data_IF_092879592765
#
_entry.id   IF_092879592765
#
_cell.length_a   1.000
_cell.length_b   1.000
_cell.length_c   1.000
_cell.angle_alpha   90.00
_cell.angle_beta   90.00
_cell.angle_gamma   90.00
#
_symmetry.space_group_name_H-M   'P 1'
#
loop_
_entity.id
_entity.type
_entity.pdbx_description
1 polymer ?
#
# COMPACT_ATOMS: atom_id res chain seq x y z
N UNK A 1 -67.42 -28.95 22.33
CA UNK A 1 -66.97 -27.84 21.49
C UNK A 1 -65.43 -27.75 22.16
N UNK A 2 -64.25 -28.51 20.92
CA UNK A 2 -62.70 -28.24 21.46
C UNK A 2 -62.46 -26.93 20.64
N UNK A 3 -61.63 -26.03 21.41
CA UNK A 3 -61.17 -24.42 21.21
C UNK A 3 -59.70 -25.48 20.22
N UNK A 4 -59.61 -24.46 19.59
CA UNK A 4 -58.35 -24.98 18.55
C UNK A 4 -57.34 -23.75 18.93
N UNK A 5 -55.98 -24.68 19.73
CA UNK A 5 -54.95 -23.33 19.87
C UNK A 5 -54.40 -23.75 18.22
N UNK A 6 -54.26 -22.75 17.82
CA UNK A 6 -53.22 -21.66 16.40
C UNK A 6 -52.15 -21.32 17.20
N UNK A 7 -51.10 -22.77 16.86
CA UNK A 7 -49.80 -22.24 17.06
C UNK A 7 -49.17 -21.64 16.03
N UNK A 8 -48.84 -20.62 16.29
CA UNK A 8 -47.83 -19.79 15.79
C UNK A 8 -46.49 -20.23 15.63
N UNK A 9 -45.90 -20.69 14.07
CA UNK A 9 -44.75 -20.98 14.01
C UNK A 9 -44.20 -19.50 14.18
N UNK A 10 -43.01 -19.27 14.60
CA UNK A 10 -41.67 -17.85 14.02
C UNK A 10 -40.95 -18.43 13.38
N UNK A 11 -40.93 -18.44 12.18
CA UNK A 11 -39.55 -18.65 11.54
C UNK A 11 -38.84 -17.38 12.04
N UNK A 12 -37.71 -18.19 12.69
CA UNK A 12 -36.47 -16.94 13.17
C UNK A 12 -35.95 -17.51 11.52
N UNK A 13 -35.73 -16.35 10.48
CA UNK A 13 -34.56 -16.20 9.14
C UNK A 13 -33.27 -16.04 9.95
N UNK A 14 -32.54 -17.00 9.49
CA UNK A 14 -30.89 -16.73 10.20
C UNK A 14 -30.54 -15.45 9.53
N UNK A 15 -30.13 -14.45 9.97
CA UNK A 15 -29.40 -13.05 9.29
C UNK A 15 -28.03 -13.78 8.69
N UNK A 16 -27.61 -14.05 7.54
CA UNK A 16 -26.63 -14.49 7.30
C UNK A 16 -25.48 -13.00 7.09
N UNK A 17 -24.74 -12.88 7.97
CA UNK A 17 -23.71 -11.75 8.17
C UNK A 17 -22.84 -12.26 7.23
N UNK A 18 -22.85 -11.51 5.87
CA UNK A 18 -21.99 -11.74 4.89
C UNK A 18 -20.54 -10.68 5.49
N UNK A 19 -19.22 -11.49 6.10
CA UNK A 19 -18.32 -10.83 6.04
C UNK A 19 -17.59 -10.82 4.66
N UNK A 20 -17.48 -9.46 4.76
CA UNK A 20 -17.14 -9.54 3.33
C UNK A 20 -15.23 -9.18 3.74
N UNK A 21 -14.89 -10.49 3.19
CA UNK A 21 -13.32 -10.28 3.46
C UNK A 21 -12.76 -9.20 2.37
N UNK A 22 -12.27 -8.60 3.07
CA UNK A 22 -11.42 -7.77 3.00
C UNK A 22 -9.79 -8.39 2.53
N UNK A 23 -9.85 -8.18 1.11
CA UNK A 23 -8.66 -9.15 1.01
C UNK A 23 -7.53 -7.96 0.40
N UNK A 24 -6.62 -7.90 0.99
CA UNK A 24 -5.70 -6.98 1.11
C UNK A 24 -5.27 -6.36 2.35
N UNK A 25 -5.95 -5.86 3.46
CA UNK A 25 -5.37 -4.89 4.66
C UNK A 25 -5.47 -6.08 5.53
N UNK A 26 -3.81 -6.48 5.75
CA UNK A 26 -3.58 -6.28 7.71
C UNK A 26 -3.71 -6.03 8.50
N UNK A 27 -4.62 -5.94 8.96
CA UNK A 27 -5.07 -5.20 10.23
C UNK A 27 -4.28 -4.81 11.34
N UNK A 28 -3.30 -5.57 11.29
CA UNK A 28 -2.06 -5.28 13.02
C UNK A 28 -1.23 -4.16 12.53
N UNK A 29 -1.74 -3.28 11.47
CA UNK A 29 -0.61 -2.12 11.05
C UNK A 29 -1.35 -1.04 11.33
N UNK A 30 -2.77 -1.19 10.79
CA UNK A 30 -3.70 -0.11 10.39
C UNK A 30 -4.18 0.44 11.90
N UNK A 31 -3.64 2.00 12.10
CA UNK A 31 -4.15 3.09 12.89
C UNK A 31 -2.67 3.10 13.83
N UNK A 32 -1.63 2.56 13.69
CA UNK A 32 -0.79 2.91 14.27
C UNK A 32 0.57 3.71 13.30
N UNK A 33 1.18 4.24 14.32
CA UNK A 33 2.47 5.32 13.74
C UNK A 33 3.30 4.42 12.81
N UNK A 34 3.64 4.75 11.89
CA UNK A 34 4.43 4.00 10.56
C UNK A 34 5.73 4.54 11.54
N UNK A 35 6.97 3.32 11.40
CA UNK A 35 8.19 3.27 11.93
C UNK A 35 8.51 4.32 11.07
N UNK A 36 9.69 4.32 11.79
CA UNK A 36 10.61 5.46 10.88
C UNK A 36 11.85 4.84 10.32
N UNK A 37 12.28 5.08 9.49
CA UNK A 37 13.68 4.07 8.72
C UNK A 37 14.12 5.52 8.01
N UNK A 38 15.14 5.05 7.64
CA UNK A 38 16.73 5.84 6.76
C UNK A 38 17.35 5.20 6.25
N UNK A 39 16.84 5.07 4.61
CA UNK A 39 17.93 4.38 3.81
C UNK A 39 18.08 5.58 3.34
N UNK A 40 19.45 4.75 2.27
CA UNK A 40 20.64 5.35 1.07
C UNK A 40 21.11 4.47 0.64
N UNK A 41 21.41 4.52 -0.92
CA UNK A 41 21.56 3.90 -1.55
C UNK A 41 23.24 4.17 -2.64
N UNK A 42 23.56 5.95 -1.44
CA UNK A 42 24.91 6.15 -1.77
C UNK A 42 24.60 7.51 -3.15
N UNK A 43 23.04 6.95 -4.25
CA UNK A 43 22.62 8.40 -5.15
C UNK A 43 21.56 8.64 -4.33
N UNK A 44 20.87 8.36 -3.54
CA UNK A 44 19.77 8.48 -3.11
C UNK A 44 19.32 8.09 -1.81
N UNK A 45 18.68 8.78 -0.91
CA UNK A 45 18.06 8.76 0.08
C UNK A 45 16.70 9.03 0.43
N UNK A 46 15.79 8.02 1.16
CA UNK A 46 14.80 8.41 2.11
C UNK A 46 14.82 8.36 3.20
N UNK A 47 14.37 9.23 4.10
CA UNK A 47 13.93 8.89 5.42
C UNK A 47 12.23 9.53 5.68
N UNK A 48 11.82 8.78 6.15
CA UNK A 48 10.48 8.28 6.34
C UNK A 48 9.92 9.99 6.79
N UNK A 49 10.46 10.33 8.20
CA UNK A 49 10.22 11.57 8.99
C UNK A 49 10.27 13.08 8.09
N UNK A 50 11.06 12.93 7.25
CA UNK A 50 11.08 14.14 6.40
C UNK A 50 9.72 14.28 6.12
N UNK A 51 8.84 13.37 5.57
CA UNK A 51 7.74 13.65 5.12
C UNK A 51 6.45 13.94 6.10
N UNK A 52 6.64 14.67 6.92
CA UNK A 52 5.49 14.45 8.09
C UNK A 52 4.90 15.62 7.52
N UNK A 53 3.48 15.45 7.75
CA UNK A 53 2.70 16.53 6.96
C UNK A 53 2.01 16.51 5.67
N UNK A 54 2.67 15.33 5.61
CA UNK A 54 1.95 15.04 3.45
C UNK A 54 1.78 13.53 3.69
N UNK A 55 0.73 13.03 2.75
CA UNK A 55 0.17 12.15 2.50
C UNK A 55 1.46 10.95 1.94
N UNK A 56 1.46 9.94 2.39
CA UNK A 56 2.90 9.19 2.14
C UNK A 56 2.29 7.76 1.28
N UNK A 57 2.37 7.51 0.08
CA UNK A 57 2.64 5.96 -0.09
C UNK A 57 3.68 5.42 -0.45
N UNK A 58 3.78 4.90 0.43
CA UNK A 58 5.28 3.79 0.48
C UNK A 58 5.13 2.39 0.09
N UNK A 59 5.79 2.61 -0.88
CA UNK A 59 5.85 1.41 -1.93
C UNK A 59 7.12 0.44 -1.74
N UNK A 60 6.98 -0.69 -1.29
CA UNK A 60 8.47 -1.98 -1.60
C UNK A 60 7.95 -2.60 -3.19
N UNK A 61 8.95 -2.55 -3.59
CA UNK A 61 9.14 -3.19 -4.61
C UNK A 61 10.39 -3.87 -5.17
N UNK A 62 10.44 -4.66 -6.58
CA UNK A 62 11.61 -4.74 -7.49
C UNK A 62 11.54 -4.63 -8.53
N UNK A 63 12.80 -4.97 -9.50
CA UNK A 63 12.67 -4.77 -10.67
C UNK A 63 12.64 -5.86 -10.92
N UNK A 64 12.31 -6.52 -10.54
CA UNK A 64 12.51 -8.36 -11.20
C UNK A 64 10.85 -9.05 -10.68
N UNK A 65 10.13 -8.32 -9.95
CA UNK A 65 8.80 -8.38 -9.43
C UNK A 65 7.87 -8.10 -10.79
N UNK A 66 7.43 -8.97 -11.49
CA UNK A 66 6.13 -8.79 -12.33
C UNK A 66 5.00 -7.90 -12.15
N UNK A 67 4.31 -8.57 -10.41
CA UNK A 67 3.53 -7.34 -10.16
C UNK A 67 3.64 -5.70 -10.34
N UNK A 68 4.70 -6.04 -9.71
CA UNK A 68 5.92 -4.75 -9.14
C UNK A 68 6.01 -3.49 -10.90
N UNK A 69 6.00 -4.71 -11.75
CA UNK A 69 6.20 -3.87 -13.37
C UNK A 69 4.95 -3.50 -13.74
N UNK A 70 3.88 -4.38 -13.19
CA UNK A 70 2.19 -4.01 -13.84
C UNK A 70 1.52 -2.62 -13.32
N UNK A 71 1.60 -2.12 -11.90
CA UNK A 71 1.54 -1.35 -11.18
C UNK A 71 2.33 0.13 -11.54
N UNK A 72 3.53 -0.23 -12.07
CA UNK A 72 4.39 1.18 -12.10
C UNK A 72 3.60 2.29 -13.11
N UNK A 73 2.54 2.03 -14.26
CA UNK A 73 2.15 3.13 -15.06
C UNK A 73 1.31 3.58 -14.52
N UNK A 74 0.54 3.09 -13.73
CA UNK A 74 -1.12 3.89 -12.92
C UNK A 74 -0.12 4.49 -11.86
N UNK A 75 1.35 3.91 -10.83
CA UNK A 75 1.82 4.77 -9.59
C UNK A 75 2.50 6.23 -10.95
N UNK A 76 3.48 6.10 -11.93
CA UNK A 76 3.69 7.21 -12.78
C UNK A 76 2.41 8.66 -12.75
N UNK A 77 1.50 8.13 -13.37
CA UNK A 77 0.29 8.63 -13.46
C UNK A 77 0.06 9.76 -12.09
N UNK A 78 -0.43 8.66 -10.98
CA UNK A 78 -0.77 9.30 -10.22
C UNK A 78 -0.18 10.22 -9.21
N UNK A 79 1.92 9.94 -9.28
CA UNK A 79 2.69 10.70 -9.06
C UNK A 79 2.96 12.36 -9.79
N UNK A 80 2.49 12.25 -11.06
CA UNK A 80 2.45 13.51 -12.02
C UNK A 80 1.04 14.31 -11.66
N UNK A 81 -0.06 13.62 -11.45
CA UNK A 81 -1.10 14.32 -11.69
C UNK A 81 -1.10 14.59 -10.24
N UNK A 82 -0.85 14.16 -8.76
CA UNK A 82 -0.90 15.05 -7.62
C UNK A 82 0.44 15.21 -6.51
N UNK A 83 1.06 16.53 -7.05
CA UNK A 83 2.79 17.06 -6.01
C UNK A 83 2.49 17.07 -5.21
N UNK A 84 1.40 17.03 -4.79
CA UNK A 84 1.60 17.16 -2.96
C UNK A 84 1.61 15.63 -2.64
N UNK A 85 1.15 14.54 -3.15
CA UNK A 85 0.71 13.00 -2.38
C UNK A 85 2.78 12.70 -2.78
N UNK A 86 3.47 12.58 -1.16
CA UNK A 86 4.55 11.77 -1.88
C UNK A 86 4.58 10.21 -2.16
N UNK A 87 5.52 9.76 -2.74
CA UNK A 87 5.54 8.58 -3.00
C UNK A 87 6.90 7.94 -3.36
N UNK A 88 6.88 6.85 -2.39
CA UNK A 88 8.24 6.60 -1.66
C UNK A 88 8.66 5.59 -1.76
N UNK A 89 9.10 4.88 -2.72
CA UNK A 89 9.63 3.75 -3.77
C UNK A 89 11.09 2.77 -3.16
N UNK A 90 10.95 1.85 -2.32
CA UNK A 90 11.87 1.23 -1.64
C UNK A 90 12.25 -0.14 -2.54
N UNK A 91 12.90 -0.33 -3.57
CA UNK A 91 13.81 -1.17 -4.13
C UNK A 91 14.27 -2.57 -2.76
N UNK A 92 14.30 -3.90 -3.05
CA UNK A 92 15.23 -4.77 -2.36
C UNK A 92 15.71 -5.01 -3.42
N UNK A 93 16.15 -4.59 -4.60
CA UNK A 93 17.40 -5.44 -5.88
C UNK A 93 18.40 -5.08 -5.29
N UNK A 94 19.13 -6.74 -5.24
CA UNK A 94 20.42 -6.65 -4.63
C UNK A 94 21.49 -6.11 -5.81
N UNK A 95 21.25 -6.54 -6.78
CA UNK A 95 22.26 -5.98 -8.14
C UNK A 95 22.00 -4.30 -8.49
N UNK A 96 23.12 -3.09 -7.82
CA UNK A 96 22.57 -1.94 -8.72
C UNK A 96 22.97 -1.28 -10.13
N UNK A 97 23.17 -2.41 -10.85
CA UNK A 97 23.49 -1.88 -12.36
C UNK A 97 21.79 -2.34 -12.91
N UNK A 98 22.02 -3.55 -12.66
CA UNK A 98 20.24 -4.01 -13.32
C UNK A 98 19.47 -2.89 -12.34
N UNK A 99 19.52 -2.57 -11.55
CA UNK A 99 18.57 -1.68 -10.70
C UNK A 99 18.45 -0.18 -11.53
N UNK A 100 19.60 0.31 -11.54
CA UNK A 100 19.79 1.66 -12.33
C UNK A 100 19.16 1.82 -13.86
N UNK A 101 19.79 0.48 -14.64
CA UNK A 101 19.66 0.02 -15.85
C UNK A 101 18.10 0.18 -16.10
N UNK A 102 17.39 -0.29 -15.18
CA UNK A 102 15.78 -0.69 -15.28
C UNK A 102 15.46 0.41 -15.48
N UNK A 103 15.70 1.69 -14.30
CA UNK A 103 15.26 2.77 -14.30
C UNK A 103 15.31 3.81 -15.12
N UNK A 104 16.40 4.04 -15.75
CA UNK A 104 16.73 4.27 -17.35
C UNK A 104 16.08 4.25 -18.00
N UNK A 105 15.76 2.71 -18.28
CA UNK A 105 14.99 2.77 -19.44
C UNK A 105 13.38 2.55 -19.22
N UNK A 106 12.87 1.91 -18.22
CA UNK A 106 11.79 3.16 -18.61
C UNK A 106 11.31 4.19 -17.62
N UNK A 107 12.25 5.28 -17.77
CA UNK A 107 11.83 6.51 -17.04
C UNK A 107 11.40 7.08 -16.38
N UNK A 108 12.12 5.80 -15.24
CA UNK A 108 11.34 5.91 -13.53
C UNK A 108 11.63 7.12 -13.43
N UNK A 109 10.89 7.93 -12.64
CA UNK A 109 11.01 9.63 -11.84
C UNK A 109 10.73 9.63 -10.82
N UNK A 110 9.95 8.82 -10.15
CA UNK A 110 10.03 8.37 -8.60
C UNK A 110 10.81 8.68 -7.93
N UNK A 111 10.38 9.07 -6.69
CA UNK A 111 11.78 9.33 -5.72
C UNK A 111 12.02 7.40 -5.08
N UNK A 112 12.85 6.89 -5.69
CA UNK A 112 13.00 5.40 -5.45
C UNK A 112 14.84 4.70 -4.88
N UNK A 113 14.79 4.36 -4.27
CA UNK A 113 16.06 4.12 -3.29
C UNK A 113 16.07 2.65 -3.22
N UNK A 114 17.46 1.90 -3.74
CA UNK A 114 17.59 0.81 -2.86
C UNK A 114 18.40 0.02 -1.43
N UNK A 115 17.29 -0.47 -1.13
CA UNK A 115 17.38 -1.36 0.50
C UNK A 115 17.68 -2.68 0.11
N UNK A 116 19.10 -3.37 -0.59
CA UNK A 116 19.48 -4.80 -0.52
C UNK A 116 19.14 -5.58 0.63
N UNK A 117 19.15 -4.59 1.84
CA UNK A 117 19.12 -5.72 2.82
C UNK A 117 17.71 -6.03 4.04
N UNK A 118 16.55 -4.99 2.88
CA UNK A 118 15.27 -5.16 3.24
C UNK A 118 15.54 -4.54 4.40
N UNK A 119 15.82 -3.34 5.00
CA UNK A 119 15.89 -2.97 6.49
C UNK A 119 14.90 -2.26 6.56
N UNK A 120 14.03 -1.53 5.99
CA UNK A 120 12.73 -0.93 5.82
C UNK A 120 11.68 -1.60 5.65
N UNK A 121 11.99 -2.61 4.82
CA UNK A 121 10.52 -3.93 4.72
C UNK A 121 10.57 -4.54 6.20
N UNK A 122 11.69 -5.04 6.64
CA UNK A 122 11.41 -5.77 7.84
C UNK A 122 10.77 -5.00 8.60
N UNK A 123 10.92 -3.56 9.33
CA UNK A 123 10.31 -2.55 9.87
C UNK A 123 8.61 -2.68 9.65
N UNK A 124 8.44 -2.40 8.41
CA UNK A 124 7.21 -2.77 7.95
C UNK A 124 6.51 -4.31 8.15
N UNK A 125 6.69 -5.26 8.23
CA UNK A 125 6.92 -6.42 8.41
C UNK A 125 6.09 -6.93 6.95
N UNK A 126 6.88 -6.25 5.86
CA UNK A 126 6.27 -6.88 4.47
C UNK A 126 6.80 -8.21 3.83
N UNK A 127 5.95 -8.84 3.47
CA UNK A 127 6.64 -10.25 2.90
C UNK A 127 5.68 -10.55 1.68
N UNK A 128 5.57 -9.86 0.93
CA UNK A 128 5.13 -9.77 -0.11
C UNK A 128 5.58 -8.66 -1.20
N UNK A 129 5.48 -8.66 -2.55
CA UNK A 129 5.94 -7.40 -3.63
C UNK A 129 4.35 -7.68 -4.64
N UNK A 130 4.49 -6.43 -5.08
CA UNK A 130 4.53 -5.25 -4.35
C UNK A 130 3.50 -5.46 -2.89
N UNK A 131 4.01 -4.24 -2.02
CA UNK A 131 2.90 -3.66 -0.64
C UNK A 131 3.32 -2.64 -0.35
N UNK A 132 2.31 -2.12 -0.63
CA UNK A 132 2.15 -0.33 -0.40
C UNK A 132 1.08 0.27 0.75
N UNK A 133 2.16 1.09 1.27
CA UNK A 133 1.01 1.43 3.10
C UNK A 133 0.95 2.72 2.49
N UNK A 134 -0.37 3.16 2.92
CA UNK A 134 -1.26 4.59 3.03
C UNK A 134 -0.60 5.16 3.96
N UNK A 135 0.03 6.15 4.24
CA UNK A 135 0.29 7.02 5.66
C UNK A 135 0.25 8.29 5.85
N UNK A 136 -0.40 8.64 6.75
CA UNK A 136 -1.35 9.95 6.75
C UNK A 136 -0.16 11.48 7.38
N UNK A 137 -1.24 12.24 6.92
CA UNK A 137 0.23 13.62 7.34
C UNK A 137 0.57 13.24 9.03
N UNK A 138 -0.45 12.66 9.80
CA UNK A 138 0.05 12.39 11.00
C UNK A 138 1.42 11.11 11.33
N UNK A 139 1.57 10.80 9.82
CA UNK A 139 2.07 9.33 10.53
C UNK A 139 1.52 8.01 10.54
N UNK A 140 0.00 8.51 10.82
CA UNK A 140 -0.69 7.01 10.71
C UNK A 140 -0.63 6.39 9.65
N UNK A 141 -0.18 4.76 9.69
CA UNK A 141 -1.10 3.56 8.61
C UNK A 141 -2.06 3.75 8.58
N UNK A 142 -2.85 3.99 7.41
CA UNK A 142 -4.63 4.30 6.91
C UNK A 142 -4.96 2.86 6.32
N UNK A 143 -4.03 2.24 5.62
CA UNK A 143 -4.39 1.16 4.59
C UNK A 143 -3.00 0.27 4.12
N UNK A 144 -2.99 -0.47 3.70
CA UNK A 144 -2.04 -1.61 3.51
C UNK A 144 -2.60 -2.25 2.18
N UNK A 145 -1.85 -1.93 1.51
CA UNK A 145 -2.39 -2.75 -0.10
C UNK A 145 -1.48 -3.92 -0.11
N UNK A 146 -1.75 -5.02 -0.80
CA UNK A 146 -0.76 -6.32 -1.34
C UNK A 146 -1.30 -6.19 -2.46
N UNK A 147 0.07 -6.94 -3.36
CA UNK A 147 -0.14 -6.70 -4.60
C UNK A 147 -0.55 -5.46 -5.48
N UNK A 148 -0.23 -5.87 -6.67
CA UNK A 148 -0.83 -4.78 -7.56
C UNK A 148 -1.64 -3.92 -7.70
N UNK A 149 -1.98 -2.73 -7.52
CA UNK A 149 -3.17 -1.91 -8.03
C UNK A 149 -2.85 -1.32 -8.99
N UNK A 150 -4.45 -0.65 -9.08
CA UNK A 150 -4.35 0.33 -10.27
C UNK A 150 -4.89 1.48 -9.62
N UNK A 151 -3.31 2.35 -9.19
CA UNK A 151 -3.39 3.71 -8.72
C UNK A 151 -4.47 4.92 -9.64
N UNK A 152 -4.78 5.01 -10.55
CA UNK A 152 -5.61 5.42 -11.60
C UNK A 152 -7.29 4.92 -11.20
N UNK A 153 -7.56 4.30 -10.34
CA UNK A 153 -8.66 4.05 -9.87
C UNK A 153 -9.27 5.30 -9.20
N UNK A 154 -10.66 5.76 -9.81
CA UNK A 154 -11.43 6.95 -8.83
C UNK A 154 -11.49 6.34 -7.68
N UNK A 155 -11.54 5.08 -7.02
CA UNK A 155 -11.83 4.79 -5.64
C UNK A 155 -10.56 5.32 -4.76
N UNK A 156 -9.53 4.86 -5.38
CA UNK A 156 -8.07 4.90 -4.83
C UNK A 156 -7.77 6.66 -4.45
N UNK A 157 -7.68 6.96 -5.36
CA UNK A 157 -7.71 8.73 -6.16
C UNK A 157 -8.85 9.41 -5.09
N UNK A 158 -10.00 9.14 -4.72
CA UNK A 158 -10.96 9.46 -4.16
C UNK A 158 -10.14 9.26 -2.12
N UNK A 159 -9.93 8.20 -1.95
CA UNK A 159 -9.49 7.87 -1.19
C UNK A 159 -8.08 8.70 -0.43
N UNK A 160 -7.35 8.67 -0.76
CA UNK A 160 -5.84 9.49 -1.17
C UNK A 160 -6.23 11.04 -0.59
N UNK A 161 -7.26 11.61 -1.33
CA UNK A 161 -7.51 13.09 -1.28
C UNK A 161 -8.21 13.48 -0.05
N UNK A 162 -9.02 12.30 0.66
CA UNK A 162 -9.79 12.26 1.76
C UNK A 162 -8.61 12.31 3.18
N UNK A 163 -7.36 11.94 2.78
CA UNK A 163 -6.43 12.51 3.66
C UNK A 163 -5.80 13.15 4.50
#
# INVERSE_FOLDING_TARGET
MPSRHLRAFLFLLPLAIFAACDRGAHPAQTGRVAPDFNVSDGATSIHLANYRGKVVLLNFWATWCSPCIQELPSLLDLHHDDPNLAILAVSIDEDPDAYSEFLSRRHIDLLTVRDPSESAAKLFHTEQWPETYVIDRQGIIRRKFIGAQDWSSPEVRTYLKGL
#
